data_IF_024216695452
#
_entry.id   IF_024216695452
#
_cell.length_a   1.000
_cell.length_b   1.000
_cell.length_c   1.000
_cell.angle_alpha   90.00
_cell.angle_beta   90.00
_cell.angle_gamma   90.00
#
_symmetry.space_group_name_H-M   'P 1'
#
loop_
_entity.id
_entity.type
_entity.pdbx_description
1 polymer ?
#
# COMPACT_ATOMS: atom_id res chain seq x y z
N UNK A 1 -19.69 16.58 4.61
CA UNK A 1 -18.52 16.34 4.93
C UNK A 1 -17.78 15.53 3.18
N UNK A 2 -17.51 16.41 2.87
CA UNK A 2 -16.35 16.01 1.56
C UNK A 2 -15.68 14.45 1.74
N UNK A 3 -16.15 13.47 1.18
CA UNK A 3 -15.51 12.00 1.69
C UNK A 3 -13.84 12.40 0.98
N UNK A 4 -13.24 11.74 0.88
CA UNK A 4 -11.72 12.22 0.69
C UNK A 4 -11.75 11.40 -0.96
N UNK A 5 -11.68 11.99 -1.66
CA UNK A 5 -12.09 11.34 -3.02
C UNK A 5 -10.93 9.83 -3.22
N UNK A 6 -9.69 9.66 -2.52
CA UNK A 6 -9.19 8.39 -2.65
C UNK A 6 -9.79 7.33 -1.82
N UNK A 7 -10.33 7.60 -0.75
CA UNK A 7 -11.35 6.96 0.08
C UNK A 7 -12.61 6.20 -1.26
N UNK A 8 -13.05 7.20 -1.84
CA UNK A 8 -13.98 7.12 -2.39
C UNK A 8 -13.70 5.92 -3.91
N UNK A 9 -12.70 6.05 -4.39
CA UNK A 9 -12.08 5.22 -5.54
C UNK A 9 -12.12 3.61 -4.71
N UNK A 10 -11.33 3.55 -3.69
CA UNK A 10 -11.01 2.67 -2.84
C UNK A 10 -12.49 1.55 -2.67
N UNK A 11 -13.47 2.59 -2.33
CA UNK A 11 -14.99 2.22 -1.51
C UNK A 11 -15.42 1.67 -2.78
N UNK A 12 -15.17 2.59 -4.04
CA UNK A 12 -16.34 2.33 -5.01
C UNK A 12 -16.09 0.69 -6.42
N UNK A 13 -14.28 0.51 -6.01
CA UNK A 13 -13.59 -0.47 -6.73
C UNK A 13 -12.92 -1.66 -6.05
N UNK A 14 -13.94 -2.18 -4.86
CA UNK A 14 -13.48 -3.01 -4.02
C UNK A 14 -13.01 -4.40 -4.96
N UNK A 15 -11.90 -5.13 -4.79
CA UNK A 15 -11.77 -6.13 -5.40
C UNK A 15 -12.56 -7.32 -4.86
N UNK A 16 -13.21 -7.63 -6.46
CA UNK A 16 -14.24 -8.33 -6.21
C UNK A 16 -13.98 -10.20 -6.66
N UNK A 17 -13.04 -10.36 -7.03
CA UNK A 17 -12.40 -11.74 -7.20
C UNK A 17 -12.02 -11.70 -9.49
N UNK A 18 -13.25 -11.05 -10.07
CA UNK A 18 -12.95 -10.77 -11.22
C UNK A 18 -12.57 -9.35 -11.69
N UNK A 19 -12.20 -8.12 -11.40
CA UNK A 19 -11.68 -6.74 -11.34
C UNK A 19 -10.30 -6.74 -11.12
N UNK A 20 -9.78 -7.88 -11.23
CA UNK A 20 -8.17 -7.19 -10.52
C UNK A 20 -7.06 -6.23 -11.17
N UNK A 21 -7.55 -6.15 -12.79
CA UNK A 21 -6.92 -5.46 -12.82
C UNK A 21 -7.19 -3.63 -13.13
N UNK A 22 -8.56 -3.46 -12.69
CA UNK A 22 -9.04 -2.25 -12.43
C UNK A 22 -9.00 -1.64 -11.33
N UNK A 23 -9.43 -3.15 -10.11
CA UNK A 23 -8.73 -2.70 -8.82
C UNK A 23 -6.88 -2.68 -8.63
N UNK A 24 -6.56 -3.22 -8.94
CA UNK A 24 -4.79 -2.84 -8.70
C UNK A 24 -4.49 -1.41 -9.12
N UNK A 25 -5.04 -1.08 -10.44
CA UNK A 25 -4.88 0.32 -10.86
C UNK A 25 -4.93 1.57 -10.34
N UNK A 26 -6.60 1.19 -9.85
CA UNK A 26 -7.25 2.06 -8.63
C UNK A 26 -6.56 2.32 -7.50
N UNK A 27 -6.01 1.08 -6.13
CA UNK A 27 -5.06 0.97 -5.39
C UNK A 27 -3.87 1.61 -5.64
N UNK A 28 -3.07 1.68 -7.18
CA UNK A 28 -1.64 2.16 -7.62
C UNK A 28 -1.97 3.75 -7.98
N UNK A 29 -3.06 4.22 -8.27
CA UNK A 29 -3.56 5.26 -7.68
C UNK A 29 -3.48 6.20 -6.14
N UNK A 30 -3.71 5.70 -5.28
CA UNK A 30 -3.72 5.86 -4.35
C UNK A 30 -3.02 5.97 -3.21
N UNK A 31 -2.06 4.72 -3.78
CA UNK A 31 -0.75 4.62 -2.87
C UNK A 31 0.28 5.49 -4.19
N UNK A 32 0.08 5.81 -4.66
CA UNK A 32 1.19 6.93 -5.38
C UNK A 32 1.09 8.00 -5.25
N UNK A 33 -0.38 8.73 -4.37
CA UNK A 33 -0.75 9.64 -3.74
C UNK A 33 -0.38 10.05 -2.69
N UNK A 34 -0.21 8.93 -1.55
CA UNK A 34 0.39 8.62 -0.32
C UNK A 34 2.05 8.37 -0.22
N UNK A 35 2.99 8.34 -1.36
CA UNK A 35 4.18 8.05 -1.97
C UNK A 35 4.67 6.84 -1.66
N UNK A 36 3.69 5.85 -1.58
CA UNK A 36 4.06 4.38 -1.07
C UNK A 36 3.83 3.57 -2.63
N UNK A 37 3.77 3.85 -3.38
CA UNK A 37 3.44 2.87 -4.87
C UNK A 37 4.50 1.49 -4.92
N UNK A 38 5.73 1.93 -4.11
CA UNK A 38 7.13 1.52 -4.56
C UNK A 38 7.31 0.17 -4.03
N UNK A 39 6.28 0.40 -2.50
CA UNK A 39 5.95 -1.10 -1.49
C UNK A 39 5.07 -2.58 -2.56
N UNK A 40 4.81 -2.03 -3.49
CA UNK A 40 4.29 -2.91 -4.13
C UNK A 40 4.79 -3.30 -5.17
N UNK A 41 6.11 -2.71 -5.99
CA UNK A 41 7.37 -3.19 -6.68
C UNK A 41 8.52 -3.52 -6.07
N UNK A 42 8.49 -3.52 -5.26
CA UNK A 42 9.96 -3.81 -4.31
C UNK A 42 9.50 -4.47 -3.22
N UNK A 43 10.68 -5.60 -3.05
CA UNK A 43 10.53 -6.91 -2.40
C UNK A 43 10.65 -6.10 -1.01
N UNK A 44 10.38 -6.59 0.63
CA UNK A 44 11.13 -6.13 1.63
C UNK A 44 11.88 -6.35 2.06
N UNK A 45 13.17 -5.11 2.39
CA UNK A 45 14.61 -6.39 2.73
C UNK A 45 14.31 -7.15 4.28
N UNK A 46 14.56 -8.42 4.16
CA UNK A 46 14.27 -9.56 5.19
C UNK A 46 14.81 -8.54 6.41
N UNK A 47 15.94 -8.23 6.32
CA UNK A 47 16.49 -7.47 7.63
C UNK A 47 17.58 -6.79 7.13
N UNK A 48 18.16 -5.65 7.66
CA UNK A 48 19.32 -4.70 7.75
C UNK A 48 20.76 -5.37 8.15
N UNK A 49 21.47 -5.45 7.41
CA UNK A 49 23.20 -5.52 7.65
C UNK A 49 23.69 -5.84 9.04
N UNK A 50 24.53 -6.43 9.63
CA UNK A 50 25.21 -6.17 10.68
C UNK A 50 26.53 -4.80 10.59
N UNK A 51 26.00 -3.67 10.90
CA UNK A 51 27.07 -2.79 10.91
C UNK A 51 26.17 -1.48 9.56
N UNK A 52 25.46 -1.85 9.65
CA UNK A 52 24.30 -0.32 8.30
C UNK A 52 24.71 0.85 9.35
N UNK A 53 24.59 1.45 8.15
CA UNK A 53 24.60 2.96 8.58
C UNK A 53 23.40 3.73 9.24
N UNK A 54 23.38 4.99 9.89
CA UNK A 54 21.98 5.42 10.54
C UNK A 54 20.72 5.69 10.04
N UNK A 55 21.22 5.88 8.97
CA UNK A 55 20.09 6.57 7.42
C UNK A 55 19.50 5.59 6.86
N UNK A 56 20.57 4.16 6.74
CA UNK A 56 19.86 2.75 6.14
C UNK A 56 18.72 2.51 7.17
N UNK A 57 18.81 2.83 8.60
CA UNK A 57 18.31 2.26 9.56
C UNK A 57 16.58 2.87 9.86
N UNK A 58 16.85 4.66 9.24
CA UNK A 58 15.41 5.66 9.38
C UNK A 58 14.80 4.83 7.63
N UNK A 59 15.62 4.62 6.55
CA UNK A 59 14.91 4.53 5.53
C UNK A 59 14.79 2.88 5.90
N UNK A 60 14.66 1.71 6.43
CA UNK A 60 14.34 0.79 6.77
C UNK A 60 13.06 1.23 7.59
N UNK A 61 12.86 2.06 8.39
CA UNK A 61 11.83 2.03 9.35
C UNK A 61 10.80 2.62 8.42
N UNK A 62 11.18 3.34 7.70
CA UNK A 62 9.84 4.28 7.02
C UNK A 62 9.17 2.83 6.25
N UNK A 63 10.28 2.08 5.28
CA UNK A 63 9.86 0.77 4.34
C UNK A 63 8.89 0.35 5.55
N UNK A 64 8.87 0.26 6.52
CA UNK A 64 8.10 -0.63 7.46
C UNK A 64 6.97 -0.35 7.87
N UNK A 65 6.69 0.95 7.87
CA UNK A 65 5.65 2.02 8.24
C UNK A 65 4.84 1.81 7.10
N UNK A 66 5.42 2.17 6.09
CA UNK A 66 4.83 2.41 4.44
C UNK A 66 3.91 0.65 4.44
N UNK A 67 4.86 -0.12 4.33
CA UNK A 67 4.07 -1.44 4.21
C UNK A 67 3.03 -1.92 5.48
N UNK A 68 2.91 -1.28 6.19
CA UNK A 68 2.04 -1.20 7.21
C UNK A 68 1.08 -0.95 6.79
N UNK A 69 0.82 0.14 5.98
CA UNK A 69 -0.21 1.30 5.66
C UNK A 69 -0.78 0.56 4.32
N UNK A 70 0.27 0.13 3.16
CA UNK A 70 -0.08 -0.68 2.45
C UNK A 70 -0.97 -1.52 2.51
N UNK A 71 -0.31 -2.56 3.41
CA UNK A 71 -1.68 -3.95 3.76
C UNK A 71 -2.80 -3.33 3.96
N UNK A 72 -2.89 -2.65 5.01
CA UNK A 72 -4.51 -1.51 5.39
C UNK A 72 -4.76 -1.24 4.55
N UNK A 73 -4.56 -0.85 3.66
CA UNK A 73 -5.19 -0.52 2.12
C UNK A 73 -5.50 -1.75 1.82
N UNK A 74 -4.96 -2.17 1.23
CA UNK A 74 -5.05 -3.36 0.36
C UNK A 74 -6.69 -4.34 0.85
N UNK A 75 -6.32 -4.51 2.08
CA UNK A 75 -7.12 -5.45 2.92
C UNK A 75 -8.56 -4.74 2.86
N UNK A 76 -8.21 -3.06 2.96
CA UNK A 76 -9.67 -2.25 2.72
C UNK A 76 -10.13 -2.45 1.76
N UNK A 77 -9.46 -2.11 1.07
CA UNK A 77 -9.93 -2.60 -0.66
C UNK A 77 -10.54 -3.57 -1.08
N UNK A 78 -10.69 -4.88 -0.18
CA UNK A 78 -11.08 -6.01 -1.07
C UNK A 78 -12.80 -6.08 0.01
N UNK A 79 -13.24 -6.83 -1.15
CA UNK A 79 -14.87 -7.08 -0.95
C UNK A 79 -15.19 -8.38 0.72
N UNK A 80 -15.71 -8.32 1.66
CA UNK A 80 -16.01 -9.08 2.93
C UNK A 80 -16.76 -9.96 2.32
N UNK A 81 -17.05 -10.31 1.61
CA UNK A 81 -17.59 -11.94 1.06
C UNK A 81 -17.41 -13.09 1.66
N UNK A 82 -17.38 -12.81 2.46
CA UNK A 82 -16.81 -14.46 3.12
C UNK A 82 -18.19 -15.47 1.89
#
# INVERSE_FOLDING_TARGET
MSKNPLILIINTNKFNGTNHNDWLKNLRIVLDFENQGYVLDKLLPTALPEGSLPEEHVTFDKWLEDNRKVRSIILASMTNKI
#
